data_IF_210433855566
#
_entry.id   IF_210433855566
#
_cell.length_a   1.000
_cell.length_b   1.000
_cell.length_c   1.000
_cell.angle_alpha   90.00
_cell.angle_beta   90.00
_cell.angle_gamma   90.00
#
_symmetry.space_group_name_H-M   'P 1'
#
loop_
_entity.id
_entity.type
_entity.pdbx_description
1 polymer ?
#
# COMPACT_ATOMS: atom_id res chain seq x y z
N UNK A 1 -49.68 12.76 -48.14
CA UNK A 1 -48.08 12.80 -47.55
C UNK A 1 -48.09 11.75 -46.66
N UNK A 2 -47.59 10.92 -46.35
CA UNK A 2 -47.41 10.09 -45.07
C UNK A 2 -46.14 10.33 -43.88
N UNK A 3 -46.23 10.60 -43.15
CA UNK A 3 -44.88 10.78 -42.06
C UNK A 3 -44.27 9.53 -41.65
N UNK A 4 -43.42 9.34 -42.50
CA UNK A 4 -42.39 8.13 -41.25
C UNK A 4 -42.30 8.71 -39.68
N UNK A 5 -42.36 7.82 -38.93
CA UNK A 5 -42.20 8.32 -37.34
C UNK A 5 -40.73 7.60 -37.47
N UNK A 6 -39.32 8.17 -37.10
CA UNK A 6 -38.50 8.02 -36.46
C UNK A 6 -38.25 7.01 -35.25
N UNK A 7 -37.55 6.00 -35.03
CA UNK A 7 -37.30 4.87 -34.26
C UNK A 7 -36.53 5.81 -32.86
N UNK A 8 -37.19 5.60 -31.79
CA UNK A 8 -36.70 6.44 -30.84
C UNK A 8 -35.23 5.90 -30.61
N UNK A 9 -34.35 6.64 -30.15
CA UNK A 9 -32.83 6.67 -29.34
C UNK A 9 -32.70 5.55 -28.54
N UNK A 10 -31.92 4.82 -28.60
CA UNK A 10 -31.97 3.85 -27.56
C UNK A 10 -30.95 4.74 -26.11
N UNK A 11 -31.90 4.26 -25.17
CA UNK A 11 -31.14 4.84 -24.13
C UNK A 11 -29.42 4.37 -23.72
N UNK A 12 -28.47 5.40 -23.20
CA UNK A 12 -27.64 4.49 -23.15
C UNK A 12 -27.67 3.60 -21.76
N UNK A 13 -26.53 2.72 -21.92
CA UNK A 13 -26.57 1.34 -21.22
C UNK A 13 -25.52 1.91 -19.79
N UNK A 14 -26.27 2.05 -18.73
CA UNK A 14 -25.45 2.25 -17.67
C UNK A 14 -23.91 1.06 -17.59
N UNK A 15 -22.78 2.46 -17.34
CA UNK A 15 -21.99 1.38 -17.48
C UNK A 15 -21.80 1.03 -16.06
N UNK A 16 -21.52 -0.39 -16.03
CA UNK A 16 -21.18 -1.46 -14.76
C UNK A 16 -20.60 -0.73 -13.63
N UNK A 17 -21.00 -0.69 -12.61
CA UNK A 17 -20.43 0.28 -11.48
C UNK A 17 -19.44 -1.13 -10.98
N UNK A 18 -17.58 -0.50 -10.43
CA UNK A 18 -16.85 -1.49 -10.05
C UNK A 18 -17.16 -2.51 -9.16
N UNK A 19 -16.96 -3.42 -9.31
CA UNK A 19 -17.04 -4.68 -8.14
C UNK A 19 -15.79 -4.82 -8.00
N UNK A 20 -16.55 -4.28 -6.10
CA UNK A 20 -15.70 -4.50 -5.29
C UNK A 20 -14.23 -6.01 -5.10
N UNK A 21 -12.95 -5.29 -4.55
CA UNK A 21 -12.46 -6.57 -4.27
C UNK A 21 -12.87 -7.48 -3.55
N UNK A 22 -12.80 -8.88 -3.38
CA UNK A 22 -12.92 -9.70 -1.90
C UNK A 22 -12.19 -9.19 -0.80
N UNK A 23 -12.95 -8.48 0.46
CA UNK A 23 -11.93 -8.24 1.49
C UNK A 23 -11.54 -9.51 2.55
N UNK A 24 -10.25 -9.19 2.59
CA UNK A 24 -10.07 -10.40 3.71
C UNK A 24 -11.03 -10.27 5.09
N UNK A 25 -10.72 -11.49 5.84
CA UNK A 25 -11.60 -11.14 7.39
C UNK A 25 -10.48 -10.35 7.96
N UNK A 26 -11.24 -9.56 9.04
CA UNK A 26 -10.72 -9.00 9.93
C UNK A 26 -9.08 -9.27 10.97
N UNK A 27 -8.18 -9.51 11.02
CA UNK A 27 -6.78 -9.58 11.46
C UNK A 27 -6.98 -8.84 12.94
N UNK A 28 -6.73 -9.40 13.55
CA UNK A 28 -6.87 -9.61 15.46
C UNK A 28 -4.90 -9.38 15.17
N UNK A 29 -4.83 -7.74 15.47
CA UNK A 29 -3.56 -7.21 15.51
C UNK A 29 -3.06 -6.37 16.52
N UNK A 30 -1.77 -7.00 17.46
CA UNK A 30 -1.39 -6.52 18.61
C UNK A 30 0.16 -5.75 17.92
N UNK A 31 0.07 -4.66 18.14
CA UNK A 31 1.37 -3.60 17.59
C UNK A 31 2.30 -4.03 19.12
N UNK A 32 3.84 -3.53 18.01
CA UNK A 32 4.96 -3.66 19.25
C UNK A 32 5.69 -5.05 19.28
N UNK A 33 6.62 -5.53 19.66
CA UNK A 33 7.33 -6.49 19.69
C UNK A 33 6.07 -7.77 20.17
N UNK A 34 6.40 -8.86 19.33
CA UNK A 34 6.48 -10.30 19.70
C UNK A 34 7.16 -10.38 20.79
N UNK A 35 6.49 -11.58 21.39
CA UNK A 35 7.33 -12.31 22.86
C UNK A 35 9.02 -12.66 22.79
N UNK A 36 9.12 -13.06 21.48
CA UNK A 36 10.50 -13.44 21.63
C UNK A 36 10.93 -12.26 20.98
N UNK A 37 10.77 -10.99 20.93
CA UNK A 37 11.57 -9.77 20.17
C UNK A 37 11.95 -10.05 18.77
N UNK A 38 11.61 -11.10 18.09
CA UNK A 38 12.13 -11.48 16.67
C UNK A 38 11.07 -10.44 15.35
N UNK A 39 9.93 -9.91 15.56
CA UNK A 39 9.01 -9.29 14.86
C UNK A 39 8.48 -8.39 15.84
N UNK A 40 8.27 -7.36 14.91
CA UNK A 40 7.90 -6.21 15.95
C UNK A 40 6.97 -5.13 14.43
N UNK A 41 5.50 -4.92 15.13
CA UNK A 41 4.37 -5.01 14.34
C UNK A 41 4.00 -3.32 14.68
N UNK A 42 4.20 -2.65 13.13
CA UNK A 42 3.91 -1.25 13.33
C UNK A 42 2.86 -0.46 13.33
N UNK A 43 2.63 0.47 14.71
CA UNK A 43 1.16 1.09 14.19
C UNK A 43 0.75 1.83 13.70
N UNK A 44 -0.25 1.47 12.76
CA UNK A 44 -0.97 2.00 11.67
C UNK A 44 -1.37 3.44 11.74
N UNK A 45 -0.84 4.58 12.24
CA UNK A 45 -1.15 5.53 12.66
C UNK A 45 -1.11 6.76 11.87
N UNK A 46 -1.27 8.19 11.90
CA UNK A 46 -1.03 9.46 11.02
C UNK A 46 0.78 9.42 10.92
N UNK A 47 1.13 9.26 11.76
CA UNK A 47 2.75 9.43 11.81
C UNK A 47 3.59 8.57 11.17
N UNK A 48 3.01 7.23 11.44
CA UNK A 48 3.66 5.67 11.03
C UNK A 48 3.99 5.73 8.97
N UNK A 49 2.11 6.08 8.63
CA UNK A 49 1.68 6.01 7.62
C UNK A 49 1.52 7.39 6.91
N UNK A 50 2.53 7.82 6.58
CA UNK A 50 3.06 9.08 5.76
C UNK A 50 2.48 9.45 4.27
N UNK A 51 1.63 10.21 3.41
CA UNK A 51 1.12 10.76 2.46
C UNK A 51 2.61 11.23 1.57
N UNK A 52 2.89 10.79 0.59
CA UNK A 52 3.39 11.73 -0.52
C UNK A 52 2.74 12.71 -1.74
N UNK A 53 3.68 12.07 -2.88
CA UNK A 53 2.93 12.96 -4.12
C UNK A 53 1.95 12.10 -4.78
N UNK A 54 0.27 12.83 -4.70
CA UNK A 54 -0.71 12.08 -5.43
C UNK A 54 -0.90 11.15 -4.48
N UNK A 55 -0.96 11.66 -3.09
CA UNK A 55 -1.79 10.03 -2.55
C UNK A 55 -2.34 10.84 -0.70
N UNK A 56 -3.34 10.29 -1.09
CA UNK A 56 -4.33 10.16 0.06
C UNK A 56 -3.82 8.76 1.39
N UNK A 57 -4.01 9.22 2.84
CA UNK A 57 -4.01 8.38 3.67
C UNK A 57 -4.79 8.28 4.80
N UNK A 58 -6.15 7.54 4.79
CA UNK A 58 -6.93 7.82 6.02
C UNK A 58 -6.46 6.55 6.98
N UNK A 59 -6.24 6.68 8.24
CA UNK A 59 -6.06 5.99 9.50
C UNK A 59 -7.77 5.21 10.19
N UNK A 60 -8.04 4.21 10.43
CA UNK A 60 -8.61 3.51 11.19
C UNK A 60 -8.68 3.02 12.33
N UNK A 61 -8.43 3.88 13.31
CA UNK A 61 -7.65 3.09 14.82
C UNK A 61 -8.57 2.07 15.15
N UNK A 62 -10.05 1.76 14.84
CA UNK A 62 -10.76 1.15 15.48
C UNK A 62 -10.46 -0.37 14.67
N UNK A 63 -10.46 -0.35 13.54
CA UNK A 63 -10.07 -1.19 12.92
C UNK A 63 -8.82 -1.70 12.51
N UNK A 64 -7.88 -0.80 13.28
CA UNK A 64 -6.55 -0.84 12.81
C UNK A 64 -5.69 -1.11 11.84
N UNK A 65 -6.33 -0.27 10.58
CA UNK A 65 -6.21 -0.63 9.41
C UNK A 65 -5.78 0.81 8.65
N UNK A 66 -5.10 0.88 7.82
CA UNK A 66 -4.54 2.25 6.69
C UNK A 66 -5.11 2.72 5.54
N UNK A 67 -6.28 3.29 4.84
CA UNK A 67 -6.69 3.11 3.46
C UNK A 67 -5.48 4.13 3.01
N UNK A 68 -5.02 4.19 1.46
CA UNK A 68 -4.18 4.64 0.63
C UNK A 68 -4.87 4.02 -0.38
N UNK A 69 -4.81 5.67 -0.96
CA UNK A 69 -5.18 6.05 -2.33
C UNK A 69 -3.84 6.61 -3.43
N UNK A 70 -3.96 6.22 -4.65
CA UNK A 70 -2.92 7.00 -5.05
C UNK A 70 -3.58 7.64 -6.42
N UNK A 71 -3.06 8.45 -6.61
CA UNK A 71 -3.83 9.55 -8.31
C UNK A 71 -2.10 9.94 -8.69
N UNK A 72 -2.27 9.78 -9.80
CA UNK A 72 -1.33 10.46 -11.03
C UNK A 72 -0.16 9.39 -11.36
N UNK A 73 0.97 10.22 -12.16
CA UNK A 73 1.69 9.72 -12.53
C UNK A 73 2.69 8.82 -11.75
N UNK A 74 3.47 9.12 -10.89
CA UNK A 74 4.53 8.70 -9.79
C UNK A 74 3.87 9.20 -8.78
N UNK A 75 2.44 8.23 -8.03
CA UNK A 75 1.73 8.53 -6.81
C UNK A 75 2.90 7.87 -5.75
N UNK A 76 3.42 8.52 -4.12
CA UNK A 76 3.97 7.45 -2.95
C UNK A 76 3.31 7.73 -1.91
N UNK A 77 3.52 6.78 -1.59
CA UNK A 77 3.23 6.72 0.21
C UNK A 77 4.64 6.14 1.03
N UNK A 78 4.72 6.44 2.14
CA UNK A 78 5.76 6.14 3.34
C UNK A 78 4.89 5.12 3.98
N UNK A 79 5.99 4.27 4.43
CA UNK A 79 5.66 3.50 6.29
C UNK A 79 7.04 4.02 7.18
N UNK A 80 6.94 5.12 7.97
CA UNK A 80 7.70 5.90 8.78
C UNK A 80 8.12 4.63 10.38
N UNK A 81 9.65 4.70 10.17
CA UNK A 81 9.57 3.32 11.39
C UNK A 81 9.86 4.54 12.94
N UNK A 82 9.11 4.05 13.84
CA UNK A 82 9.34 4.59 15.05
C UNK A 82 10.85 5.15 14.97
N UNK A 83 10.50 6.14 16.11
CA UNK A 83 12.23 6.61 16.28
C UNK A 83 13.36 5.80 17.62
N UNK A 84 12.74 4.93 18.64
CA UNK A 84 12.62 3.64 19.11
C UNK A 84 13.03 2.71 18.43
N UNK A 85 12.94 2.47 17.68
CA UNK A 85 13.55 1.42 16.20
C UNK A 85 15.00 2.00 15.59
N UNK A 86 15.18 2.78 15.65
CA UNK A 86 16.58 3.65 15.08
C UNK A 86 17.96 2.91 14.85
N UNK A 87 18.08 2.46 16.01
CA UNK A 87 18.86 1.20 16.12
C UNK A 87 18.31 -0.21 15.51
N UNK A 88 17.82 -0.70 15.46
CA UNK A 88 17.07 -2.06 15.17
C UNK A 88 17.30 -2.38 13.73
N UNK A 89 18.15 -3.55 13.76
CA UNK A 89 17.87 -3.83 12.23
C UNK A 89 17.59 -5.03 11.77
N UNK A 90 16.69 -4.69 10.56
CA UNK A 90 15.58 -5.74 10.45
C UNK A 90 15.96 -6.89 8.91
N UNK A 91 15.60 -7.88 8.87
CA UNK A 91 15.80 -8.84 7.35
C UNK A 91 14.46 -8.65 6.51
N UNK A 92 13.87 -8.48 7.35
CA UNK A 92 12.35 -7.90 6.06
C UNK A 92 11.45 -7.20 6.80
N UNK A 93 10.40 -6.81 5.64
CA UNK A 93 9.27 -6.43 6.05
C UNK A 93 7.99 -6.92 5.09
N UNK A 94 7.17 -7.40 5.63
CA UNK A 94 5.56 -8.11 5.56
C UNK A 94 4.45 -6.86 5.77
N UNK A 95 4.25 -6.86 4.60
CA UNK A 95 2.90 -6.27 4.70
C UNK A 95 1.42 -6.80 3.85
N UNK A 96 0.40 -7.15 4.92
CA UNK A 96 -1.01 -7.03 4.39
C UNK A 96 -1.47 -6.49 4.43
N UNK A 97 -2.37 -6.45 3.15
CA UNK A 97 -2.87 -5.68 2.21
C UNK A 97 -4.41 -5.93 1.74
N UNK A 98 -5.44 -5.96 1.32
CA UNK A 98 -6.23 -5.46 0.19
C UNK A 98 -6.16 -4.56 -0.92
N UNK A 99 -6.12 -4.82 -2.51
CA UNK A 99 -6.12 -4.02 -3.16
C UNK A 99 -7.57 -3.16 -3.08
N UNK A 100 -7.55 -2.07 -3.15
CA UNK A 100 -8.69 -1.58 -3.96
C UNK A 100 -9.00 -1.24 -5.43
N UNK A 101 -8.02 -2.19 -6.60
CA UNK A 101 -8.38 -1.93 -7.86
C UNK A 101 -7.55 -3.35 -8.01
N UNK A 102 -7.79 -3.92 -9.62
CA UNK A 102 -7.04 -5.36 -9.85
C UNK A 102 -5.79 -4.18 -11.20
N UNK A 103 -5.77 -3.17 -11.77
CA UNK A 103 -5.16 -2.67 -12.49
C UNK A 103 -3.80 -2.24 -12.33
N UNK A 104 -3.92 -1.54 -11.26
CA UNK A 104 -2.62 -0.95 -11.08
C UNK A 104 -1.41 -1.48 -10.65
N UNK A 105 -0.34 -1.19 -10.69
CA UNK A 105 0.75 -1.78 -10.51
C UNK A 105 1.87 -1.09 -9.58
N UNK A 106 2.38 -1.48 -8.62
CA UNK A 106 2.63 -0.90 -7.40
C UNK A 106 4.06 -1.51 -7.17
N UNK A 107 5.16 -0.59 -6.94
CA UNK A 107 6.66 -0.88 -6.38
C UNK A 107 7.23 -0.44 -5.27
N UNK A 108 8.09 -0.79 -4.74
CA UNK A 108 8.53 -0.14 -3.29
C UNK A 108 10.56 0.36 -3.84
N UNK A 109 10.34 1.03 -2.09
CA UNK A 109 11.76 1.20 -2.41
C UNK A 109 12.08 1.12 -0.53
N UNK A 110 13.49 1.19 -0.09
CA UNK A 110 13.70 1.08 0.75
C UNK A 110 14.78 2.25 0.97
N UNK A 111 15.05 3.32 2.55
CA UNK A 111 15.26 4.24 2.90
C UNK A 111 15.69 3.70 4.34
N UNK A 112 17.51 4.20 4.22
CA UNK A 112 18.03 4.22 5.44
C UNK A 112 18.71 4.84 6.16
N UNK A 113 19.25 4.90 7.73
CA UNK A 113 19.60 6.26 8.50
C UNK A 113 20.83 6.93 7.40
N UNK A 114 21.62 6.09 6.96
CA UNK A 114 22.90 6.68 6.82
C UNK A 114 22.60 7.79 5.49
N UNK A 115 21.43 7.42 4.61
CA UNK A 115 20.97 8.50 3.72
C UNK A 115 19.83 8.44 3.20
N UNK A 116 18.62 8.90 4.22
CA UNK A 116 17.49 9.19 3.98
C UNK A 116 16.48 10.08 3.22
N UNK A 117 17.44 10.30 2.24
CA UNK A 117 17.28 11.18 0.66
C UNK A 117 17.22 9.95 -0.24
N UNK A 118 17.59 9.12 -0.24
CA UNK A 118 18.31 7.95 -1.07
C UNK A 118 17.65 7.01 -1.37
N UNK A 119 16.55 6.73 -2.08
CA UNK A 119 15.66 5.54 -2.33
C UNK A 119 16.85 4.14 -2.79
N UNK A 120 16.87 3.17 -2.10
CA UNK A 120 17.46 2.36 -2.46
C UNK A 120 16.45 0.75 -2.38
N UNK A 121 16.99 -0.39 -2.87
CA UNK A 121 16.44 -1.72 -3.11
C UNK A 121 15.27 -1.41 -4.18
N UNK A 122 14.71 -0.75 -5.29
CA UNK A 122 14.59 -0.35 -5.78
C UNK A 122 13.54 -1.24 -6.34
N UNK A 123 12.38 -1.46 -6.02
CA UNK A 123 11.39 -2.67 -7.44
C UNK A 123 10.60 -1.95 -7.84
N UNK A 124 10.63 -1.76 -9.22
CA UNK A 124 9.86 -0.93 -10.21
C UNK A 124 8.22 -1.71 -10.22
N UNK A 125 7.31 -1.01 -10.17
CA UNK A 125 5.74 -1.57 -10.29
C UNK A 125 5.34 -2.36 -11.31
N UNK A 126 6.21 -2.24 -12.43
CA UNK A 126 5.99 -2.62 -13.62
C UNK A 126 6.67 -4.34 -13.96
N UNK A 127 7.62 -4.36 -13.17
CA UNK A 127 8.67 -5.25 -12.99
C UNK A 127 8.45 -6.79 -11.66
N UNK A 128 8.10 -6.02 -10.72
CA UNK A 128 8.23 -6.95 -9.30
C UNK A 128 7.08 -8.01 -9.08
N UNK A 129 5.96 -7.75 -9.33
CA UNK A 129 4.94 -8.29 -9.29
C UNK A 129 4.20 -7.63 -8.22
N UNK A 130 5.30 -6.87 -7.23
CA UNK A 130 4.85 -6.55 -5.69
C UNK A 130 3.42 -6.09 -5.58
N UNK A 131 2.56 -6.97 -4.29
CA UNK A 131 1.29 -5.87 -4.15
C UNK A 131 0.23 -6.65 -5.33
N UNK A 132 0.52 -7.57 -5.22
CA UNK A 132 -0.35 -8.90 -6.54
C UNK A 132 -2.20 -8.59 -6.07
N UNK A 133 -2.86 -8.42 -6.66
CA UNK A 133 -4.48 -8.51 -6.19
C UNK A 133 -4.99 -9.49 -5.28
N UNK A 134 -4.60 -10.46 -5.73
CA UNK A 134 -4.55 -12.03 -5.03
C UNK A 134 -3.63 -12.60 -4.09
N UNK A 135 -2.63 -11.65 -3.77
CA UNK A 135 -2.05 -12.68 -3.09
C UNK A 135 -2.18 -12.18 -1.16
N UNK A 136 -2.68 -10.40 -0.96
CA UNK A 136 -2.81 -9.95 0.06
C UNK A 136 -1.96 -9.67 1.50
N UNK A 137 -0.55 -10.23 0.85
CA UNK A 137 0.80 -10.11 1.65
C UNK A 137 2.04 -10.20 0.73
N UNK A 138 2.81 -9.66 1.44
CA UNK A 138 3.79 -9.51 0.51
C UNK A 138 5.41 -9.45 1.41
N UNK A 139 6.22 -10.00 1.32
CA UNK A 139 7.64 -10.25 2.30
C UNK A 139 8.85 -9.74 1.51
N UNK A 140 9.34 -8.49 1.98
CA UNK A 140 10.28 -7.83 0.84
C UNK A 140 11.16 -7.72 2.04
N UNK A 141 12.75 -8.47 1.39
CA UNK A 141 13.71 -8.24 1.80
C UNK A 141 14.58 -7.20 1.91
N UNK A 142 15.17 -6.39 3.33
CA UNK A 142 16.00 -5.34 3.56
C UNK A 142 17.12 -5.61 3.88
N UNK A 143 17.86 -4.92 3.54
CA UNK A 143 19.19 -4.79 4.27
C UNK A 143 19.63 -5.15 5.47
N UNK A 144 20.34 -6.46 6.30
CA UNK A 144 20.01 -6.27 7.61
C UNK A 144 21.61 -5.81 7.99
N UNK A 145 22.40 -5.16 7.52
CA UNK A 145 23.24 -4.41 8.11
C UNK A 145 23.02 -2.94 8.16
N UNK A 146 21.87 -2.44 7.74
CA UNK A 146 21.55 -0.71 8.09
C UNK A 146 20.11 -0.68 9.02
N UNK A 147 20.17 0.43 8.96
CA UNK A 147 18.65 0.80 9.83
C UNK A 147 18.03 1.61 8.92
N UNK A 148 16.84 0.42 9.29
CA UNK A 148 15.61 0.97 7.95
C UNK A 148 14.85 2.56 8.73
N UNK A 149 14.77 3.48 8.03
CA UNK A 149 14.53 4.78 7.86
C UNK A 149 12.66 4.95 7.79
N UNK A 150 12.73 4.44 6.57
CA UNK A 150 11.38 4.40 5.79
C UNK A 150 11.39 3.58 4.57
N UNK A 151 9.96 3.04 4.67
CA UNK A 151 9.48 2.09 3.53
C UNK A 151 8.53 2.87 2.38
N UNK A 152 9.19 2.69 1.15
CA UNK A 152 7.99 3.79 0.46
C UNK A 152 7.15 2.69 -0.55
N UNK A 153 6.14 2.94 -0.55
CA UNK A 153 5.44 2.19 -1.81
C UNK A 153 4.45 3.01 -2.41
N UNK A 154 5.14 3.20 -4.05
CA UNK A 154 4.56 4.05 -4.90
C UNK A 154 3.81 3.11 -6.01
N UNK A 155 3.26 4.22 -6.78
CA UNK A 155 1.66 3.60 -8.01
C UNK A 155 2.78 4.26 -9.52
N UNK A 156 2.51 3.84 -9.99
CA UNK A 156 3.21 3.75 -11.51
C UNK A 156 1.57 4.34 -12.47
N UNK A 157 1.27 5.39 -12.87
CA UNK A 157 0.11 5.81 -14.09
C UNK A 157 -1.01 5.60 -13.17
N UNK A 158 -1.29 5.77 -11.85
CA UNK A 158 -2.64 5.36 -10.81
C UNK A 158 -3.84 6.26 -11.34
N UNK A 159 -4.40 5.73 -10.99
CA UNK A 159 -6.16 5.97 -10.99
C UNK A 159 -6.85 6.10 -10.07
N UNK A 160 -7.08 6.41 -8.58
CA UNK A 160 -7.71 6.06 -7.99
C UNK A 160 -7.99 4.80 -7.22
N UNK A 161 -6.50 4.24 -7.36
CA UNK A 161 -6.06 2.89 -6.99
C UNK A 161 -5.41 2.86 -5.94
N UNK A 162 -5.20 2.16 -4.84
CA UNK A 162 -4.36 1.50 -3.59
C UNK A 162 -4.55 0.24 -2.89
N UNK A 163 -4.56 0.72 -1.31
CA UNK A 163 -4.53 -0.68 -0.72
C UNK A 163 -5.35 0.15 0.86
N UNK A 164 -5.98 -0.85 0.99
CA UNK A 164 -6.39 -1.37 2.80
C UNK A 164 -4.81 -2.09 3.22
N UNK A 165 -4.08 -1.30 4.26
CA UNK A 165 -3.15 -1.96 4.80
C UNK A 165 -3.74 -2.25 6.22
N UNK A 166 -3.40 -3.50 6.22
CA UNK A 166 -4.11 -4.48 7.49
C UNK A 166 -3.27 -4.57 8.78
N UNK A 167 -1.54 -5.15 8.49
CA UNK A 167 -0.43 -4.89 9.13
C UNK A 167 0.78 -4.49 8.70
N UNK A 168 1.81 -4.22 9.20
CA UNK A 168 2.82 -4.05 9.32
C UNK A 168 3.87 -4.41 9.59
N UNK A 169 4.95 -5.56 9.81
CA UNK A 169 5.47 -6.36 10.34
C UNK A 169 7.14 -6.60 9.97
N UNK A 170 8.18 -6.34 10.69
CA UNK A 170 9.30 -5.70 10.77
C UNK A 170 9.96 -7.27 11.28
N UNK A 171 10.89 -8.12 10.57
CA UNK A 171 11.38 -9.17 11.13
C UNK A 171 13.18 -8.69 11.70
N UNK A 172 13.43 -9.54 12.64
CA UNK A 172 15.02 -9.33 12.59
C UNK A 172 15.77 -10.29 11.58
#
# INVERSE_FOLDING_TARGET
>A
VVLKREAGATAPTATPKPTALPTTAPIEVTYGWNADETEYTLPLTEETVGKGNGTEVSVDTNAKTATITYDGAYPDAFLNMPGDLSDTKFSSIIIKYDRLTEKDSFGYASRYTDNKSTDVNIKWATVSGAFAPDAHEVEIPLDKTKDLYQFKIFGNACDSAGFIIKAVILKK
#
